data_IF_642126451640
#
_entry.id   IF_642126451640
#
_cell.length_a   1.000
_cell.length_b   1.000
_cell.length_c   1.000
_cell.angle_alpha   90.00
_cell.angle_beta   90.00
_cell.angle_gamma   90.00
#
_symmetry.space_group_name_H-M   'P 1'
#
loop_
_entity.id
_entity.type
_entity.pdbx_description
1 polymer ?
#
# COMPACT_ATOMS: atom_id res chain seq x y z
N UNK A 1 12.02 -51.01 -3.05
CA UNK A 1 11.98 -49.60 -2.19
C UNK A 1 11.53 -49.12 -3.27
N UNK A 2 10.02 -48.42 -3.63
CA UNK A 2 9.78 -47.79 -4.82
C UNK A 2 9.88 -46.30 -4.47
N UNK A 3 10.64 -45.49 -3.99
CA UNK A 3 10.67 -44.21 -4.22
C UNK A 3 9.93 -43.21 -5.02
N UNK A 4 8.84 -43.28 -4.58
CA UNK A 4 7.34 -42.65 -5.23
C UNK A 4 8.08 -41.19 -5.29
N UNK A 5 8.37 -40.43 -6.58
CA UNK A 5 8.60 -39.40 -6.50
C UNK A 5 7.70 -37.98 -5.65
N UNK A 6 7.65 -36.99 -5.08
CA UNK A 6 7.20 -36.56 -4.67
C UNK A 6 5.99 -35.46 -5.69
N UNK A 7 4.81 -36.20 -5.34
CA UNK A 7 3.90 -34.92 -6.62
C UNK A 7 3.89 -33.58 -6.11
N UNK A 8 3.53 -32.83 -7.21
CA UNK A 8 3.74 -31.24 -7.16
C UNK A 8 2.71 -31.10 -6.39
N UNK A 9 2.09 -31.65 -5.19
CA UNK A 9 1.16 -31.78 -4.01
C UNK A 9 1.84 -31.60 -3.17
N UNK A 10 2.64 -32.65 -2.93
CA UNK A 10 3.67 -32.90 -2.12
C UNK A 10 5.03 -31.82 -1.91
N UNK A 11 5.36 -31.44 -2.91
CA UNK A 11 6.37 -30.26 -2.82
C UNK A 11 5.65 -28.80 -2.01
N UNK A 12 4.39 -28.05 -2.82
CA UNK A 12 4.49 -27.02 -1.82
C UNK A 12 4.15 -27.17 -0.47
N UNK A 13 3.81 -28.41 0.29
CA UNK A 13 3.28 -28.68 1.52
C UNK A 13 4.29 -28.60 2.09
N UNK A 14 5.93 -29.54 1.56
CA UNK A 14 7.21 -29.43 2.52
C UNK A 14 8.25 -28.13 2.50
N UNK A 15 7.51 -27.53 1.74
CA UNK A 15 8.43 -26.20 1.27
C UNK A 15 8.93 -25.76 2.40
N UNK A 16 10.35 -25.20 2.50
CA UNK A 16 11.04 -24.45 4.18
C UNK A 16 10.63 -23.25 3.77
N UNK A 17 9.44 -22.68 4.37
CA UNK A 17 8.84 -21.22 4.78
C UNK A 17 9.84 -20.36 5.19
N UNK A 18 9.83 -21.14 6.76
CA UNK A 18 11.06 -19.92 7.11
C UNK A 18 12.14 -19.44 6.68
N UNK A 19 13.09 -20.36 5.43
CA UNK A 19 14.12 -20.25 4.88
C UNK A 19 13.84 -19.34 3.87
N UNK A 20 12.75 -19.44 2.84
CA UNK A 20 12.10 -19.10 2.12
C UNK A 20 12.14 -17.02 3.19
N UNK A 21 11.16 -17.12 3.45
CA UNK A 21 11.52 -15.52 4.74
C UNK A 21 12.45 -15.03 4.93
N UNK A 22 13.25 -15.64 5.36
CA UNK A 22 14.69 -15.37 5.65
C UNK A 22 15.37 -14.60 4.77
N UNK A 23 15.35 -15.33 3.68
CA UNK A 23 15.93 -15.18 2.20
C UNK A 23 15.38 -13.51 1.36
N UNK A 24 14.11 -13.60 1.58
CA UNK A 24 13.15 -12.42 1.16
C UNK A 24 14.05 -11.73 1.49
N UNK A 25 13.54 -11.32 3.51
CA UNK A 25 13.86 -10.26 4.51
C UNK A 25 15.48 -9.62 4.42
N UNK A 26 16.72 -10.83 3.77
CA UNK A 26 17.58 -10.18 3.66
C UNK A 26 17.74 -9.48 2.66
N UNK A 27 17.23 -9.49 1.58
CA UNK A 27 17.03 -8.62 0.30
C UNK A 27 16.07 -7.15 0.48
N UNK A 28 15.10 -7.22 1.40
CA UNK A 28 14.41 -6.07 1.99
C UNK A 28 15.02 -5.14 2.69
N UNK A 29 15.79 -5.98 3.84
CA UNK A 29 16.68 -5.22 4.77
C UNK A 29 17.81 -4.50 3.62
N UNK A 30 18.29 -5.08 2.44
CA UNK A 30 19.45 -4.31 1.65
C UNK A 30 18.80 -3.19 0.79
N UNK A 31 17.42 -3.84 0.60
CA UNK A 31 16.94 -2.68 -0.28
C UNK A 31 16.61 -1.18 0.40
N UNK A 32 16.42 -1.44 1.95
CA UNK A 32 15.66 -0.44 2.99
C UNK A 32 17.13 0.49 3.33
N UNK A 33 18.32 -0.43 3.57
CA UNK A 33 19.67 -0.18 3.47
C UNK A 33 20.01 1.27 2.34
N UNK A 34 19.95 0.61 1.24
CA UNK A 34 20.37 1.44 -0.08
C UNK A 34 19.08 2.27 -0.08
N UNK A 35 18.10 1.96 0.17
CA UNK A 35 17.46 3.77 0.18
C UNK A 35 17.43 4.38 0.85
N UNK A 36 17.89 4.15 2.04
CA UNK A 36 18.24 5.19 3.15
C UNK A 36 19.74 6.11 2.69
N UNK A 37 20.80 4.77 2.33
CA UNK A 37 21.83 5.67 1.37
C UNK A 37 21.12 6.92 0.45
N UNK A 38 20.13 6.40 -0.68
CA UNK A 38 19.96 7.31 -1.37
C UNK A 38 20.63 6.51 -2.58
N UNK A 39 20.89 5.65 -2.38
CA UNK A 39 21.97 4.33 -3.39
C UNK A 39 20.33 4.13 -4.64
N UNK A 40 20.24 5.13 -5.16
CA UNK A 40 18.64 4.47 -6.07
C UNK A 40 18.83 3.56 -7.08
N UNK A 41 20.49 3.45 -7.48
CA UNK A 41 20.99 2.11 -8.42
C UNK A 41 20.93 1.16 -8.07
N UNK A 42 21.38 0.50 -7.13
CA UNK A 42 21.29 -0.30 -5.70
C UNK A 42 20.30 -0.94 -5.88
N UNK A 43 18.90 -0.14 -5.38
CA UNK A 43 17.52 -0.03 -4.37
C UNK A 43 17.23 -0.87 -5.82
N UNK A 44 17.05 -0.88 -7.49
CA UNK A 44 16.75 -0.82 -9.14
C UNK A 44 17.44 -2.51 -8.51
N UNK A 45 18.59 -2.28 -8.79
CA UNK A 45 19.03 -3.70 -8.87
C UNK A 45 19.00 -4.74 -8.11
N UNK A 46 18.38 -4.74 -6.47
CA UNK A 46 18.05 -5.37 -5.86
C UNK A 46 16.64 -5.94 -5.91
N UNK A 47 15.98 -4.99 -6.24
CA UNK A 47 14.00 -4.75 -6.65
C UNK A 47 14.00 -6.08 -8.01
N UNK A 48 15.08 -6.17 -8.92
CA UNK A 48 15.34 -6.88 -9.92
C UNK A 48 15.64 -7.85 -9.39
N UNK A 49 16.16 -8.45 -8.55
CA UNK A 49 16.67 -9.23 -7.71
C UNK A 49 15.96 -10.21 -6.99
N UNK A 50 14.80 -9.40 -6.38
CA UNK A 50 14.03 -10.01 -5.77
C UNK A 50 12.67 -10.64 -6.55
N UNK A 51 12.68 -9.58 -7.20
CA UNK A 51 11.38 -9.78 -8.57
C UNK A 51 11.38 -11.31 -9.00
N UNK A 52 13.03 -11.46 -9.61
CA UNK A 52 12.92 -12.75 -10.32
C UNK A 52 13.51 -14.01 -9.06
N UNK A 53 13.43 -13.56 -7.71
CA UNK A 53 13.32 -14.67 -6.55
C UNK A 53 12.67 -15.56 -6.51
N UNK A 54 12.63 -17.02 -6.75
CA UNK A 54 11.99 -17.87 -6.53
C UNK A 54 11.01 -17.66 -5.20
N UNK A 55 12.29 -17.88 -3.54
CA UNK A 55 11.55 -17.71 -2.68
C UNK A 55 10.63 -16.53 -2.34
N UNK A 56 10.89 -15.09 -3.07
CA UNK A 56 9.60 -14.33 -3.13
C UNK A 56 8.55 -14.40 -3.54
N UNK A 57 8.55 -14.68 -4.66
CA UNK A 57 7.62 -15.59 -5.70
C UNK A 57 6.86 -16.80 -4.92
N UNK A 58 7.30 -17.20 -4.50
CA UNK A 58 6.74 -18.52 -3.70
C UNK A 58 5.88 -17.70 -2.15
N UNK A 59 6.30 -16.68 -1.73
CA UNK A 59 5.51 -15.98 -0.72
C UNK A 59 4.52 -15.43 -1.08
N UNK A 60 4.65 -14.82 -2.22
CA UNK A 60 3.59 -13.52 -2.81
C UNK A 60 2.30 -14.63 -2.97
N UNK A 61 2.75 -15.95 -3.63
CA UNK A 61 1.83 -16.84 -3.94
C UNK A 61 0.83 -17.50 -2.62
N UNK A 62 1.68 -17.75 -1.83
CA UNK A 62 1.18 -18.09 -0.56
C UNK A 62 0.12 -16.96 0.08
N UNK A 63 0.61 -15.79 0.28
CA UNK A 63 0.30 -14.98 0.97
C UNK A 63 -1.40 -14.60 0.35
N UNK A 64 -1.29 -14.59 -0.95
CA UNK A 64 -2.83 -14.33 -1.51
C UNK A 64 -3.69 -15.40 -1.80
N UNK A 65 -3.04 -16.60 -1.41
CA UNK A 65 -4.18 -17.76 -1.83
C UNK A 65 -4.11 -19.06 -0.68
N UNK A 66 -3.36 -18.85 0.66
CA UNK A 66 -3.55 -19.05 1.85
C UNK A 66 -3.85 -18.20 2.77
N UNK A 67 -2.93 -17.05 3.27
CA UNK A 67 -3.31 -16.56 4.65
C UNK A 67 -4.23 -14.92 4.62
N UNK A 68 -4.49 -14.78 2.71
CA UNK A 68 -5.25 -13.50 2.76
C UNK A 68 -6.86 -13.78 2.53
N UNK A 69 -7.61 -13.55 3.76
CA UNK A 69 -8.94 -14.04 3.82
C UNK A 69 -9.90 -13.64 2.36
N UNK A 70 -9.34 -12.68 1.47
CA UNK A 70 -9.24 -12.81 0.22
C UNK A 70 -9.32 -14.12 -0.90
N UNK A 71 -8.36 -15.30 -0.19
CA UNK A 71 -8.64 -16.37 -1.11
C UNK A 71 -9.64 -16.67 -1.65
N UNK A 72 -11.13 -16.89 -0.98
CA UNK A 72 -11.78 -17.45 -1.44
C UNK A 72 -12.88 -16.27 -2.67
N UNK A 73 -12.43 -15.10 -3.08
CA UNK A 73 -13.16 -14.32 -3.55
C UNK A 73 -12.49 -14.55 -5.15
N UNK A 74 -13.23 -14.30 -5.97
CA UNK A 74 -12.61 -14.86 -7.62
C UNK A 74 -12.75 -13.30 -8.35
N UNK A 75 -11.62 -13.46 -8.95
CA UNK A 75 -11.58 -12.12 -10.04
C UNK A 75 -12.26 -12.14 -11.26
N UNK A 76 -12.33 -11.31 -12.13
CA UNK A 76 -13.22 -11.61 -13.33
C UNK A 76 -13.28 -12.82 -14.17
N UNK A 77 -12.19 -13.96 -13.49
CA UNK A 77 -12.02 -15.26 -14.58
C UNK A 77 -12.80 -16.15 -13.50
N UNK A 78 -13.53 -16.29 -12.50
CA UNK A 78 -14.40 -16.70 -11.84
C UNK A 78 -12.93 -17.71 -10.53
N UNK A 79 -11.98 -17.68 -10.97
CA UNK A 79 -10.53 -18.71 -10.11
C UNK A 79 -10.89 -18.31 -8.67
N UNK A 80 -11.14 -19.04 -8.06
CA UNK A 80 -10.68 -19.04 -6.19
C UNK A 80 -9.96 -20.00 -5.55
N UNK A 81 -9.69 -20.04 -4.76
CA UNK A 81 -8.87 -21.04 -4.14
C UNK A 81 -8.40 -22.19 -4.58
N UNK A 82 -6.89 -21.50 -5.25
CA UNK A 82 -6.01 -22.68 -6.02
C UNK A 82 -5.10 -23.91 -4.83
N UNK A 83 -5.63 -24.98 -5.55
CA UNK A 83 -4.53 -26.17 -5.17
C UNK A 83 -3.18 -25.90 -4.75
N UNK A 84 -2.41 -26.97 -4.18
CA UNK A 84 -1.04 -26.94 -4.33
C UNK A 84 -0.58 -26.97 -5.35
N UNK A 85 -0.58 -27.69 -5.84
CA UNK A 85 -0.04 -28.05 -7.53
C UNK A 85 -0.12 -26.56 -8.47
N UNK A 86 -1.21 -26.20 -8.51
CA UNK A 86 -1.91 -24.93 -8.91
C UNK A 86 -0.83 -23.46 -8.76
N UNK A 87 -0.73 -23.33 -7.07
CA UNK A 87 -0.44 -22.57 -6.37
C UNK A 87 1.31 -22.67 -7.13
N UNK A 88 1.96 -23.71 -6.85
CA UNK A 88 3.84 -23.96 -7.68
C UNK A 88 3.54 -23.43 -8.86
N UNK A 89 2.63 -24.18 -9.94
CA UNK A 89 3.15 -23.71 -11.24
C UNK A 89 2.62 -21.83 -11.42
N UNK A 90 1.53 -21.42 -10.60
CA UNK A 90 1.38 -19.98 -10.58
C UNK A 90 2.99 -19.54 -10.10
N UNK A 91 3.34 -19.67 -9.46
CA UNK A 91 4.79 -19.10 -8.61
C UNK A 91 5.75 -19.18 -9.67
N UNK A 92 6.09 -20.38 -10.69
CA UNK A 92 7.14 -20.29 -11.73
C UNK A 92 6.35 -19.25 -12.94
N UNK A 93 5.38 -18.76 -13.03
CA UNK A 93 5.02 -18.49 -14.13
C UNK A 93 4.38 -16.79 -13.85
N UNK A 94 5.19 -16.32 -12.54
CA UNK A 94 4.90 -15.25 -12.43
C UNK A 94 5.99 -14.08 -13.08
N UNK A 95 5.79 -13.15 -13.87
CA UNK A 95 6.60 -12.26 -14.73
C UNK A 95 5.47 -10.97 -14.82
N UNK A 96 6.40 -10.04 -14.62
CA UNK A 96 6.05 -8.60 -14.97
C UNK A 96 6.10 -8.17 -16.47
N UNK A 97 5.19 -8.98 -17.17
CA UNK A 97 4.41 -8.29 -18.58
C UNK A 97 4.23 -7.15 -19.22
N UNK A 98 3.91 -6.49 -17.86
CA UNK A 98 3.31 -5.10 -18.65
C UNK A 98 1.85 -4.85 -18.83
N UNK A 99 1.30 -6.54 -19.00
CA UNK A 99 -0.13 -6.33 -18.79
C UNK A 99 -1.29 -6.72 -17.72
N UNK A 100 -2.01 -6.06 -17.95
CA UNK A 100 -2.96 -6.41 -16.67
C UNK A 100 -4.57 -7.08 -16.98
N UNK A 101 -5.65 -7.45 -16.57
CA UNK A 101 -6.77 -7.57 -16.74
C UNK A 101 -7.71 -7.07 -15.90
N UNK A 102 -9.02 -6.47 -16.37
CA UNK A 102 -9.74 -5.77 -15.70
C UNK A 102 -10.02 -6.34 -14.23
N UNK A 103 -10.54 -5.29 -12.99
CA UNK A 103 -10.79 -5.70 -12.10
C UNK A 103 -12.37 -6.20 -11.86
N UNK A 104 -12.58 -7.37 -10.93
CA UNK A 104 -14.19 -7.57 -11.14
C UNK A 104 -14.78 -6.36 -9.58
N UNK A 105 -15.60 -5.31 -9.80
CA UNK A 105 -16.27 -4.57 -8.95
C UNK A 105 -17.60 -5.51 -7.77
N UNK A 106 -17.24 -4.80 -6.47
CA UNK A 106 -18.61 -5.24 -5.43
C UNK A 106 -18.43 -4.16 -4.64
N UNK A 107 -19.98 -4.03 -5.03
CA UNK A 107 -20.67 -3.09 -3.72
C UNK A 107 -20.61 -4.20 -2.28
N UNK A 108 -20.44 -3.03 -1.13
CA UNK A 108 -20.12 -3.24 -0.26
C UNK A 108 -20.74 -2.23 0.92
N UNK A 109 -21.73 -2.51 1.67
CA UNK A 109 -22.24 -1.34 2.77
C UNK A 109 -21.27 -0.88 3.43
N UNK A 110 -20.88 0.99 3.37
CA UNK A 110 -19.93 0.90 4.49
C UNK A 110 -20.71 0.78 6.14
N UNK A 111 -19.95 0.70 6.79
CA UNK A 111 -19.71 0.38 8.42
C UNK A 111 -20.67 1.63 8.86
N UNK A 112 -21.28 1.72 9.41
CA UNK A 112 -22.60 2.79 10.23
C UNK A 112 -23.70 3.66 8.89
N UNK A 113 -23.23 3.18 7.93
CA UNK A 113 -23.95 3.74 6.54
C UNK A 113 -24.44 3.31 6.06
N UNK A 114 -25.60 1.77 5.95
CA UNK A 114 -26.54 0.88 5.48
C UNK A 114 -26.71 1.32 3.57
N UNK A 115 -27.00 2.68 3.63
CA UNK A 115 -27.73 3.01 2.09
C UNK A 115 -26.49 4.03 1.60
N UNK A 116 -24.93 3.56 2.15
CA UNK A 116 -23.87 3.94 1.12
C UNK A 116 -23.09 3.00 1.15
N UNK A 117 -22.58 2.57 -0.33
CA UNK A 117 -21.67 1.42 -0.59
C UNK A 117 -20.11 2.33 -1.31
N UNK A 118 -19.44 0.75 -0.87
CA UNK A 118 -18.36 1.20 -1.35
C UNK A 118 -17.58 0.37 -2.21
N UNK A 119 -17.16 0.91 -3.16
CA UNK A 119 -16.78 -0.11 -4.47
C UNK A 119 -15.74 -0.79 -4.22
N UNK A 120 -15.71 -1.76 -4.33
CA UNK A 120 -14.08 -3.00 -3.90
C UNK A 120 -13.56 -3.49 -5.64
N UNK A 121 -12.43 -3.71 -5.59
CA UNK A 121 -12.09 -3.86 -7.18
C UNK A 121 -11.16 -5.48 -6.80
N UNK A 122 -11.93 -6.62 -7.47
CA UNK A 122 -11.02 -7.50 -7.21
C UNK A 122 -10.43 -8.34 -7.88
N UNK A 123 -9.05 -8.34 -8.16
CA UNK A 123 -8.01 -8.50 -9.53
C UNK A 123 -8.08 -10.12 -9.46
N UNK A 124 -8.09 -11.02 -10.42
CA UNK A 124 -7.30 -12.17 -10.45
C UNK A 124 -6.55 -12.65 -9.64
N UNK A 125 -6.92 -13.58 -9.36
CA UNK A 125 -5.24 -14.48 -7.98
C UNK A 125 -4.12 -14.41 -9.02
N UNK A 126 -3.16 -14.45 -10.42
CA UNK A 126 -2.04 -14.28 -10.44
C UNK A 126 -2.47 -12.40 -10.32
N UNK A 127 -2.66 -11.47 -10.85
CA UNK A 127 -2.60 -9.87 -10.51
C UNK A 127 -2.51 -9.97 -8.75
N UNK A 128 -3.37 -10.67 -8.18
CA UNK A 128 -2.72 -10.50 -6.45
C UNK A 128 -1.73 -10.73 -6.28
N UNK A 129 -1.09 -11.70 -7.01
CA UNK A 129 0.09 -12.51 -6.41
C UNK A 129 1.66 -11.71 -7.24
N UNK A 130 1.44 -10.62 -8.32
CA UNK A 130 2.02 -9.94 -8.69
C UNK A 130 2.22 -8.97 -8.02
N UNK A 131 1.29 -8.41 -7.91
CA UNK A 131 0.46 -7.01 -6.58
C UNK A 131 1.43 -7.08 -5.53
N UNK A 132 1.49 -8.48 -4.90
CA UNK A 132 2.36 -9.11 -3.63
C UNK A 132 3.77 -8.91 -4.27
N UNK A 133 3.63 -9.56 -5.09
CA UNK A 133 5.59 -9.46 -5.15
C UNK A 133 5.89 -7.60 -5.56
N UNK A 134 5.21 -7.39 -6.26
CA UNK A 134 5.79 -6.00 -6.48
C UNK A 134 5.80 -5.09 -5.27
N UNK A 135 4.67 -5.29 -4.40
CA UNK A 135 4.50 -4.65 -3.14
C UNK A 135 5.51 -5.24 -2.50
N UNK A 136 5.96 -5.98 -1.91
CA UNK A 136 7.51 -6.90 -1.32
C UNK A 136 8.35 -6.29 -1.75
N UNK A 137 8.78 -5.52 -3.31
CA UNK A 137 10.07 -5.26 -3.82
C UNK A 137 9.78 -3.55 -3.42
N UNK A 138 8.77 -2.64 -3.51
CA UNK A 138 8.75 -1.45 -3.33
C UNK A 138 8.69 -0.94 -1.66
N UNK A 139 7.96 -1.79 -0.97
CA UNK A 139 8.16 -0.74 0.29
C UNK A 139 8.76 -1.55 1.49
N UNK A 140 10.12 -1.69 1.55
CA UNK A 140 11.21 -1.55 2.07
C UNK A 140 12.07 -0.54 1.44
N UNK A 141 11.82 0.13 0.24
CA UNK A 141 12.43 1.68 -0.56
C UNK A 141 10.92 2.60 0.17
N UNK A 142 10.39 2.15 0.75
CA UNK A 142 9.49 3.41 0.90
C UNK A 142 9.77 3.45 2.47
N UNK A 143 9.28 2.26 3.26
CA UNK A 143 9.80 2.71 4.74
C UNK A 143 10.70 3.43 4.81
N UNK A 144 12.34 3.37 4.27
CA UNK A 144 13.15 3.72 4.30
C UNK A 144 12.46 5.20 4.20
N UNK A 145 11.86 6.20 3.71
CA UNK A 145 11.30 7.22 3.29
C UNK A 145 10.10 7.91 3.83
N UNK A 146 9.06 7.26 3.97
CA UNK A 146 7.90 7.63 4.66
C UNK A 146 8.21 8.55 5.92
N UNK A 147 7.59 9.80 6.12
CA UNK A 147 7.54 10.11 7.54
C UNK A 147 7.39 9.47 8.78
N UNK A 148 8.06 9.92 9.54
CA UNK A 148 7.85 9.11 11.04
C UNK A 148 6.85 8.82 11.59
N UNK A 149 5.72 9.65 11.62
CA UNK A 149 4.33 10.29 11.77
C UNK A 149 3.21 9.42 11.00
N UNK A 150 3.86 8.58 10.14
CA UNK A 150 2.51 7.94 9.17
C UNK A 150 2.74 6.48 9.69
N UNK A 151 1.08 6.16 9.77
CA UNK A 151 1.61 4.91 10.33
C UNK A 151 0.32 3.60 9.91
N UNK A 152 -0.50 4.55 9.11
CA UNK A 152 -1.69 3.65 8.50
C UNK A 152 -1.06 2.79 7.65
N UNK A 153 -1.73 1.31 7.26
CA UNK A 153 -1.08 0.68 6.01
C UNK A 153 0.22 0.52 6.07
N UNK A 154 0.94 0.35 7.21
CA UNK A 154 2.56 0.41 7.41
C UNK A 154 3.00 -0.87 7.79
N UNK A 155 4.14 -1.57 7.49
CA UNK A 155 4.56 -2.97 8.64
C UNK A 155 4.96 -2.42 10.01
N UNK A 156 4.50 -3.14 10.55
CA UNK A 156 5.19 -2.81 12.28
C UNK A 156 5.02 -1.73 13.01
N UNK A 157 3.56 -0.94 12.18
CA UNK A 157 2.93 0.13 12.41
C UNK A 157 1.75 0.13 13.15
N UNK A 158 0.79 0.30 14.05
CA UNK A 158 -0.61 -0.14 14.60
C UNK A 158 -1.22 1.65 14.72
N UNK A 159 -3.03 1.53 15.04
CA UNK A 159 -3.53 2.42 15.22
C UNK A 159 -3.28 2.89 16.86
N UNK A 160 -2.81 2.35 17.51
CA UNK A 160 -2.38 2.68 18.56
C UNK A 160 -0.93 3.47 18.95
N UNK A 161 -0.19 2.95 17.77
CA UNK A 161 1.25 3.71 17.67
C UNK A 161 0.47 5.35 16.98
N UNK A 162 -0.34 5.57 16.51
CA UNK A 162 -0.98 6.56 16.04
C UNK A 162 -1.51 7.52 17.24
N UNK A 163 -2.60 6.72 18.32
CA UNK A 163 -2.91 7.68 19.08
C UNK A 163 -1.82 7.65 20.87
N UNK A 164 -0.76 6.87 20.57
CA UNK A 164 0.47 7.50 21.31
C UNK A 164 1.34 8.66 20.49
N UNK A 165 1.04 9.27 19.91
CA UNK A 165 2.10 9.97 19.05
C UNK A 165 1.50 11.35 19.37
N UNK A 166 -0.33 11.15 19.18
CA UNK A 166 -1.52 11.95 19.75
C UNK A 166 -1.18 12.74 21.04
N UNK A 167 -0.77 11.39 21.67
CA UNK A 167 -1.17 12.21 22.98
C UNK A 167 -0.04 12.57 23.82
N UNK A 168 1.11 11.83 23.11
CA UNK A 168 2.74 12.39 23.16
C UNK A 168 2.77 13.87 22.84
N UNK A 169 1.89 14.27 21.69
CA UNK A 169 1.85 15.58 21.08
C UNK A 169 1.03 16.29 22.10
N UNK A 170 -0.04 16.50 22.48
CA UNK A 170 -0.75 17.02 23.43
C UNK A 170 -0.74 17.41 24.98
N UNK A 171 -0.17 16.31 26.03
CA UNK A 171 -0.37 15.94 26.68
C UNK A 171 0.00 17.26 28.17
N UNK A 172 1.01 17.68 26.98
CA UNK A 172 2.11 19.18 28.04
C UNK A 172 1.09 20.30 28.18
N UNK A 173 0.98 20.40 26.88
CA UNK A 173 -0.15 21.64 26.79
C UNK A 173 -1.42 21.72 25.87
N UNK A 174 -2.39 22.95 25.88
CA UNK A 174 -3.52 23.31 25.46
C UNK A 174 -2.77 23.00 24.02
N UNK A 175 -3.45 22.73 23.26
CA UNK A 175 -3.39 22.66 21.47
C UNK A 175 -4.09 22.44 20.52
N UNK A 176 -3.93 23.52 19.58
CA UNK A 176 -5.65 23.02 18.97
C UNK A 176 -5.44 21.94 17.98
N UNK A 177 -6.49 21.28 17.59
CA UNK A 177 -6.50 20.20 16.85
C UNK A 177 -7.17 19.98 15.37
N UNK A 178 -6.87 20.09 14.61
CA UNK A 178 -7.43 20.00 13.24
C UNK A 178 -7.36 18.18 12.84
N UNK A 179 -9.11 17.80 12.82
CA UNK A 179 -8.83 16.69 12.20
C UNK A 179 -9.57 16.69 10.70
N UNK A 180 -8.86 16.04 10.16
CA UNK A 180 -9.08 16.17 8.62
C UNK A 180 -8.76 15.07 7.91
N UNK A 181 -9.59 14.73 6.93
CA UNK A 181 -9.97 13.63 6.05
C UNK A 181 -9.62 14.06 4.71
N UNK A 182 -9.35 12.80 3.68
CA UNK A 182 -8.89 13.05 2.33
C UNK A 182 -10.49 12.46 1.81
N UNK A 183 -11.49 13.09 1.25
CA UNK A 183 -12.04 12.68 0.69
C UNK A 183 -11.76 11.74 -0.81
N UNK A 184 -12.66 10.63 -0.65
CA UNK A 184 -12.11 9.98 -1.64
C UNK A 184 -10.69 9.55 -2.20
N UNK A 185 -9.86 9.36 -1.46
CA UNK A 185 -8.18 9.37 -1.42
C UNK A 185 -8.04 8.02 -2.60
N UNK A 186 -8.46 7.27 -2.58
CA UNK A 186 -8.04 6.41 -3.06
C UNK A 186 -8.21 6.22 -5.08
N UNK A 187 -9.60 6.97 -5.01
CA UNK A 187 -10.42 7.46 -6.01
C UNK A 187 -9.59 8.84 -7.08
N UNK A 188 -9.15 9.16 -6.22
CA UNK A 188 -8.42 11.00 -6.69
C UNK A 188 -7.53 10.96 -6.80
N UNK A 189 -6.36 9.63 -6.75
CA UNK A 189 -5.32 9.50 -7.20
C UNK A 189 -4.94 9.78 -8.47
N UNK A 190 -4.11 10.65 -9.03
CA UNK A 190 -3.61 11.19 -10.33
C UNK A 190 -2.62 10.23 -10.79
N UNK A 191 -2.79 9.31 -12.23
CA UNK A 191 -1.92 8.16 -12.69
C UNK A 191 -0.45 8.58 -12.30
N UNK A 192 -0.47 9.79 -13.49
CA UNK A 192 0.78 10.66 -13.99
C UNK A 192 1.42 10.65 -13.07
N UNK A 193 0.74 11.49 -12.08
CA UNK A 193 1.71 12.03 -10.75
C UNK A 193 1.88 11.17 -9.48
N UNK A 194 1.53 9.90 -9.75
CA UNK A 194 1.75 8.31 -8.76
C UNK A 194 2.67 8.17 -9.63
N UNK A 195 2.82 7.71 -10.67
CA UNK A 195 4.36 6.83 -11.73
C UNK A 195 5.00 7.74 -11.31
N UNK A 196 5.57 9.31 -11.54
CA UNK A 196 6.52 9.58 -10.99
C UNK A 196 7.02 10.13 -10.18
N UNK A 197 6.23 9.71 -8.92
CA UNK A 197 6.21 10.14 -7.56
C UNK A 197 7.12 8.51 -6.66
N UNK A 198 6.67 7.62 -7.58
CA UNK A 198 7.17 6.26 -6.95
C UNK A 198 8.36 6.13 -7.64
N UNK A 199 8.74 6.87 -9.03
CA UNK A 199 10.18 6.44 -9.51
C UNK A 199 10.93 5.38 -9.35
N UNK A 200 10.11 4.13 -9.69
CA UNK A 200 10.78 3.04 -9.96
C UNK A 200 11.52 2.61 -11.12
N UNK A 201 12.12 1.24 -11.51
CA UNK A 201 12.41 0.94 -12.83
C UNK A 201 11.24 0.94 -13.91
N UNK A 202 12.11 0.96 -14.62
CA UNK A 202 11.07 0.73 -16.19
C UNK A 202 10.05 -0.30 -16.42
N UNK A 203 10.61 -1.80 -15.84
CA UNK A 203 9.72 -2.65 -15.23
C UNK A 203 8.27 -2.68 -14.64
N UNK A 204 8.94 -1.99 -13.36
CA UNK A 204 7.88 -2.25 -12.57
C UNK A 204 6.74 -1.06 -12.92
N UNK A 205 7.80 0.32 -13.51
CA UNK A 205 6.42 0.99 -14.13
C UNK A 205 5.80 1.00 -14.71
N UNK A 206 6.03 0.33 -16.12
CA UNK A 206 5.02 -0.35 -17.23
C UNK A 206 4.15 -1.20 -16.06
N UNK A 207 4.37 -2.24 -15.33
CA UNK A 207 3.52 -2.85 -14.87
C UNK A 207 2.48 -2.12 -14.48
N UNK A 208 3.03 -1.15 -13.27
CA UNK A 208 2.04 -0.18 -12.37
C UNK A 208 1.14 0.65 -13.35
N UNK A 209 1.45 0.99 -14.40
CA UNK A 209 0.89 1.57 -15.63
C UNK A 209 -0.52 1.17 -16.03
N UNK A 210 0.15 -0.34 -15.97
CA UNK A 210 -1.13 -1.65 -16.50
C UNK A 210 -2.39 -1.83 -15.93
N UNK A 211 -1.45 -1.44 -14.75
CA UNK A 211 -2.81 -2.11 -13.57
C UNK A 211 -3.68 -1.12 -13.50
N UNK A 212 -3.06 0.57 -12.72
CA UNK A 212 -3.67 1.51 -12.99
C UNK A 212 -4.99 1.42 -14.32
N UNK A 213 -4.70 1.73 -15.45
CA UNK A 213 -5.18 1.52 -16.61
C UNK A 213 -6.34 0.25 -16.95
N UNK A 214 -6.14 -0.64 -16.25
CA UNK A 214 -6.52 -1.89 -16.29
C UNK A 214 -8.19 -2.03 -16.74
N UNK A 215 -9.12 -1.23 -15.82
CA UNK A 215 -10.52 -0.86 -15.80
C UNK A 215 -11.32 -1.89 -14.92
N UNK A 216 -12.29 -1.63 -14.74
CA UNK A 216 -13.20 -2.75 -13.80
C UNK A 216 -13.80 -2.98 -14.68
N UNK A 217 -14.68 -4.31 -14.78
CA UNK A 217 -15.83 -4.88 -14.95
C UNK A 217 -16.89 -4.77 -13.65
N UNK A 218 -18.23 -4.26 -14.05
CA UNK A 218 -19.48 -4.31 -13.09
C UNK A 218 -20.23 -4.18 -13.72
N UNK A 219 -21.21 -5.54 -13.04
CA UNK A 219 -22.27 -6.18 -13.68
C UNK A 219 -22.26 -6.90 -15.09
N UNK A 220 -20.79 -7.37 -15.31
CA UNK A 220 -20.40 -7.34 -17.10
C UNK A 220 -20.16 -6.07 -17.22
N UNK A 221 -20.58 -5.23 -17.80
CA UNK A 221 -19.68 -4.04 -18.25
C UNK A 221 -18.40 -3.38 -17.64
N UNK A 222 -17.72 -3.39 -18.96
CA UNK A 222 -16.51 -2.61 -18.51
C UNK A 222 -16.48 -1.26 -18.55
N UNK A 223 -15.25 -0.67 -17.41
CA UNK A 223 -15.17 0.88 -17.55
C UNK A 223 -14.31 1.48 -16.89
N UNK A 224 -13.61 1.98 -17.64
CA UNK A 224 -12.29 2.67 -18.31
C UNK A 224 -12.10 3.16 -16.52
N UNK A 225 -10.62 3.27 -16.53
CA UNK A 225 -10.05 3.75 -15.03
C UNK A 225 -8.81 4.88 -15.42
N UNK A 226 -9.47 6.02 -14.91
CA UNK A 226 -8.93 7.53 -15.28
C UNK A 226 -8.10 7.92 -14.44
N UNK A 227 -8.27 7.96 -12.89
CA UNK A 227 -7.58 8.13 -11.80
C UNK A 227 -7.44 7.14 -10.68
N UNK A 228 -7.57 7.47 -9.28
CA UNK A 228 -7.15 6.73 -8.72
C UNK A 228 -6.32 5.11 -8.86
N UNK A 229 -6.96 3.92 -7.80
CA UNK A 229 -6.22 2.84 -7.04
C UNK A 229 -7.13 1.74 -6.76
N UNK A 230 -6.96 0.91 -7.06
CA UNK A 230 -8.20 -0.17 -7.03
C UNK A 230 -8.55 -0.40 -5.23
N UNK A 231 -9.52 -0.15 -4.66
CA UNK A 231 -9.76 -0.51 -3.65
C UNK A 231 -9.68 -2.30 -3.39
N UNK A 232 -9.12 -2.94 -3.14
CA UNK A 232 -8.91 -3.78 -2.64
C UNK A 232 -8.32 -5.03 -3.30
N UNK A 233 -7.37 -4.10 -4.11
CA UNK A 233 -6.03 -5.02 -4.51
C UNK A 233 -4.98 -4.97 -3.09
N UNK A 234 -3.57 -5.67 -3.12
CA UNK A 234 -2.45 -5.28 -2.62
C UNK A 234 -1.96 -4.41 -2.38
N UNK A 235 -1.61 -3.80 -3.25
CA UNK A 235 -0.65 -3.05 -3.51
C UNK A 235 -1.32 -1.54 -3.53
N UNK A 236 -2.74 -1.29 -3.52
CA UNK A 236 -3.04 -0.02 -3.55
C UNK A 236 -3.21 0.69 -1.91
N UNK A 237 -2.94 0.16 -1.08
CA UNK A 237 -2.72 0.92 0.53
C UNK A 237 -0.85 1.66 0.54
N UNK A 238 0.13 0.79 -0.38
CA UNK A 238 1.29 1.24 -0.35
C UNK A 238 1.19 2.73 -1.39
N UNK A 239 0.79 2.09 -2.44
CA UNK A 239 0.60 3.41 -3.55
C UNK A 239 -0.17 4.34 -2.79
N UNK A 240 -1.07 4.67 -2.50
CA UNK A 240 -1.87 5.69 -1.69
C UNK A 240 -0.75 6.45 -0.64
N UNK A 241 -0.15 5.24 0.28
CA UNK A 241 0.91 6.30 1.00
C UNK A 241 1.99 6.39 0.58
N UNK A 242 2.19 5.91 -0.57
CA UNK A 242 3.10 6.89 -1.73
C UNK A 242 2.98 8.63 -1.93
N UNK A 243 1.78 7.98 -2.22
CA UNK A 243 0.65 8.89 -3.48
C UNK A 243 0.55 10.50 -1.68
N UNK A 244 0.55 10.48 -0.92
CA UNK A 244 0.06 11.62 0.13
C UNK A 244 1.37 11.46 1.07
N UNK A 245 2.36 10.78 0.59
CA UNK A 245 3.73 11.15 1.72
C UNK A 245 4.59 12.68 0.84
N UNK A 246 5.18 13.43 1.70
CA UNK A 246 5.81 14.67 1.49
C UNK A 246 4.91 15.87 2.33
N UNK A 247 3.20 15.20 2.81
CA UNK A 247 2.13 16.27 3.63
C UNK A 247 2.81 17.42 4.43
N UNK A 248 3.90 16.23 5.59
CA UNK A 248 4.91 16.88 6.54
C UNK A 248 5.82 18.31 6.24
N UNK A 249 6.07 18.06 5.06
CA UNK A 249 7.07 18.76 4.13
C UNK A 249 5.97 20.13 3.43
N UNK A 250 5.17 19.92 2.95
CA UNK A 250 4.18 20.68 2.09
C UNK A 250 3.72 21.58 3.45
N UNK A 251 3.42 20.83 4.25
CA UNK A 251 2.89 21.83 5.45
C UNK A 251 4.08 22.73 6.23
N UNK A 252 5.33 22.09 6.45
CA UNK A 252 6.50 22.72 6.83
C UNK A 252 7.11 24.17 6.23
N UNK A 253 6.89 23.96 4.81
CA UNK A 253 6.96 25.30 3.90
C UNK A 253 6.06 25.75 3.79
N UNK A 254 4.78 26.19 4.37
CA UNK A 254 3.58 27.16 4.54
C UNK A 254 3.87 27.73 6.24
N UNK A 255 4.51 26.74 6.79
CA UNK A 255 4.83 27.90 8.67
C UNK A 255 6.03 28.54 8.92
N UNK A 256 6.73 29.14 9.20
CA UNK A 256 7.75 30.01 9.20
C UNK A 256 7.66 29.67 11.00
N UNK A 257 8.49 28.90 11.36
CA UNK A 257 9.17 28.81 13.02
C UNK A 257 9.71 30.36 13.67
N UNK A 258 8.57 30.15 14.23
CA UNK A 258 9.15 31.43 14.87
C UNK A 258 9.18 31.85 16.78
N UNK A 259 9.99 30.49 17.23
CA UNK A 259 9.91 30.54 18.40
C UNK A 259 9.55 31.93 19.94
N UNK A 260 9.72 32.92 19.46
CA UNK A 260 10.28 34.35 19.70
C UNK A 260 8.80 35.08 19.76
N UNK A 261 7.88 34.59 18.74
CA UNK A 261 6.78 34.81 18.38
C UNK A 261 5.67 33.45 18.89
N UNK A 262 5.96 32.54 19.80
CA UNK A 262 5.19 31.27 20.05
C UNK A 262 4.98 30.18 18.68
N UNK A 263 5.37 30.55 17.30
CA UNK A 263 5.00 30.42 16.39
C UNK A 263 5.67 28.75 16.21
N UNK A 264 5.33 27.68 16.35
CA UNK A 264 5.79 26.27 16.26
C UNK A 264 5.44 25.31 14.70
N UNK A 265 6.45 24.69 14.57
CA UNK A 265 5.32 23.59 13.20
C UNK A 265 4.36 23.23 14.00
N UNK A 266 3.43 22.74 12.42
CA UNK A 266 2.44 21.84 12.73
C UNK A 266 2.42 20.53 13.37
N UNK A 267 2.37 19.78 14.17
CA UNK A 267 3.04 18.26 14.25
C UNK A 267 1.43 17.54 13.61
N UNK A 268 1.76 17.18 12.17
CA UNK A 268 1.16 15.91 11.80
C UNK A 268 1.66 14.32 11.99
N UNK A 269 0.05 13.76 12.34
CA UNK A 269 -0.14 12.59 12.66
C UNK A 269 -1.11 12.08 11.97
N UNK A 270 -0.50 10.92 11.14
CA UNK A 270 -1.52 10.68 9.53
C UNK A 270 -1.54 8.99 10.02
N UNK A 271 -2.73 8.42 9.82
CA UNK A 271 -2.92 7.12 9.61
C UNK A 271 -4.11 6.80 8.77
N UNK A 272 -3.56 6.56 7.17
CA UNK A 272 -4.22 5.98 6.02
C UNK A 272 -4.47 7.51 5.42
N UNK A 273 -5.58 7.92 4.88
CA UNK A 273 -6.15 8.88 4.25
C UNK A 273 -6.61 9.93 5.78
N UNK A 274 -6.64 9.32 6.61
CA UNK A 274 -7.17 10.38 7.91
C UNK A 274 -5.83 11.13 8.65
N UNK A 275 -5.87 12.26 8.82
CA UNK A 275 -4.86 13.23 9.30
C UNK A 275 -5.11 14.15 10.09
N UNK A 276 -5.41 13.80 11.67
CA UNK A 276 -5.39 14.90 12.42
C UNK A 276 -3.76 15.51 12.43
N UNK A 277 -4.03 16.78 12.10
CA UNK A 277 -3.26 18.28 12.33
C UNK A 277 -3.22 18.71 13.43
N UNK A 278 -1.91 18.66 14.20
CA UNK A 278 -2.38 19.51 15.46
C UNK A 278 -1.36 21.06 15.43
N UNK A 279 -1.98 22.35 15.43
CA UNK A 279 -1.25 23.43 15.09
C UNK A 279 -1.38 23.95 16.77
N UNK A 280 0.10 24.60 17.15
CA UNK A 280 0.94 24.94 17.82
C UNK A 280 0.07 25.88 17.65
N UNK A 281 -0.50 26.78 18.52
CA UNK A 281 -0.82 28.57 18.87
C UNK A 281 -1.26 29.02 17.72
N UNK A 282 -2.08 29.51 16.93
CA UNK A 282 -2.30 30.60 16.30
C UNK A 282 -2.84 31.72 17.70
N UNK A 283 -2.29 32.41 17.95
CA UNK A 283 -2.39 33.57 18.51
C UNK A 283 -3.11 34.62 17.43
N UNK A 284 -4.39 34.74 18.10
CA UNK A 284 -4.74 36.09 17.07
C UNK A 284 -6.68 35.38 16.29
N UNK A 285 -6.57 33.83 16.56
CA UNK A 285 -8.14 33.30 15.64
C UNK A 285 -8.69 33.81 17.14
N UNK A 286 -10.04 34.41 17.21
CA UNK A 286 -11.02 34.00 18.05
C UNK A 286 -11.46 32.61 18.62
N UNK A 287 -12.12 31.96 19.47
CA UNK A 287 -12.27 30.69 19.67
C UNK A 287 -13.32 30.10 18.30
N UNK A 288 -12.65 29.85 17.41
CA UNK A 288 -13.46 29.25 15.72
C UNK A 288 -14.46 27.78 16.73
N UNK A 289 -15.46 28.16 16.52
CA UNK A 289 -16.48 26.80 16.87
C UNK A 289 -15.82 25.67 16.15
N UNK A 290 -15.70 24.66 16.65
CA UNK A 290 -15.02 23.24 16.07
C UNK A 290 -16.00 22.66 14.91
N UNK A 291 -15.13 22.14 14.01
CA UNK A 291 -15.70 20.78 13.02
C UNK A 291 -15.84 21.81 11.60
N UNK A 292 -15.04 22.08 10.71
CA UNK A 292 -15.17 22.16 9.65
C UNK A 292 -15.05 21.03 8.98
N UNK A 293 -16.31 20.32 8.65
CA UNK A 293 -15.98 18.90 7.89
C UNK A 293 -16.14 19.81 6.37
N UNK A 294 -15.39 20.51 5.98
CA UNK A 294 -14.94 20.43 4.11
C UNK A 294 -15.10 19.37 3.35
N UNK A 295 -16.37 19.43 3.23
CA UNK A 295 -16.45 18.61 1.87
C UNK A 295 -15.92 19.21 0.63
N UNK A 296 -14.91 19.47 0.05
CA UNK A 296 -14.55 19.85 -1.12
C UNK A 296 -13.39 19.14 -2.21
#
# INVERSE_FOLDING_TARGET
MTTTEPTLMDEWNTLPWRKLERSVFKLQQRIYRASNRGDVKTVHRLQRLLLNSRAAKLLAVRKVTQDNQGKKTAGVDGIKSLMPSQRLTLSQNLKLDGKARPVRRVWIPKPGQPNEQRALGIPVMKERALQRLVQSALEPEWEARFEPNSYGFRPGRSCHDAIEAIFMAIRYKPKYVLDADIEKCFDRIEHQELLRKVNTSPQIRRQLKAWLQAGVIDQGQWFPTESGTIQGSPLSPLLANIAIHGIEEAVAKKYTRNPRRGFYLPIIVRYADGTPVQASNLWGASPLTPIVRSGV
#
